data_IF_319330241249
#
_entry.id   IF_319330241249
#
_cell.length_a   1.000
_cell.length_b   1.000
_cell.length_c   1.000
_cell.angle_alpha   90.00
_cell.angle_beta   90.00
_cell.angle_gamma   90.00
#
_symmetry.space_group_name_H-M   'P 1'
#
loop_
_entity.id
_entity.type
_entity.pdbx_description
1 polymer ?
#
# COMPACT_ATOMS: atom_id res chain seq x y z
N UNK A 1 -3.77 -16.01 8.15
CA UNK A 1 -2.69 -15.11 8.43
C UNK A 1 -3.84 -13.65 7.83
N UNK A 2 -3.79 -12.88 9.04
CA UNK A 2 -4.20 -11.59 8.65
C UNK A 2 -4.10 -10.20 9.26
N UNK A 3 -4.02 -8.96 9.18
CA UNK A 3 -4.07 -8.10 10.01
C UNK A 3 -5.61 -7.65 10.10
N UNK A 4 -5.53 -7.58 11.24
CA UNK A 4 -7.60 -7.35 11.78
C UNK A 4 -7.41 -5.93 12.34
N UNK A 5 -8.05 -5.04 12.06
CA UNK A 5 -8.45 -3.63 12.54
C UNK A 5 -9.94 -3.92 13.81
N UNK A 6 -9.87 -3.72 14.71
CA UNK A 6 -11.28 -4.15 15.72
C UNK A 6 -11.43 -2.25 16.32
N UNK A 7 -12.26 -1.97 15.78
CA UNK A 7 -13.01 -0.53 16.31
C UNK A 7 -11.69 0.22 16.55
N UNK A 8 -11.31 0.58 15.31
CA UNK A 8 -10.01 1.43 15.84
C UNK A 8 -10.36 3.07 15.39
N UNK A 9 -10.15 3.84 16.81
CA UNK A 9 -10.32 4.86 16.32
C UNK A 9 -8.80 5.92 16.67
N UNK A 10 -8.66 7.06 15.94
CA UNK A 10 -7.46 7.81 15.85
C UNK A 10 -7.83 9.42 15.32
N UNK A 11 -7.82 10.35 17.05
CA UNK A 11 -7.79 11.65 16.65
C UNK A 11 -6.65 12.34 16.58
N UNK A 12 -6.95 13.66 15.89
CA UNK A 12 -5.49 14.61 16.06
C UNK A 12 -6.18 15.79 16.56
N UNK A 13 -5.78 15.93 17.92
CA UNK A 13 -6.64 17.49 18.30
C UNK A 13 -8.18 17.14 18.11
N UNK A 14 -8.80 18.16 17.15
CA UNK A 14 -10.19 18.13 17.36
C UNK A 14 -11.19 17.02 16.01
N UNK A 15 -9.98 16.70 14.79
CA UNK A 15 -9.98 16.07 13.98
C UNK A 15 -9.70 14.57 14.19
N UNK A 16 -11.05 13.75 13.94
CA UNK A 16 -11.10 12.60 14.02
C UNK A 16 -10.76 12.20 12.14
N UNK A 17 -9.10 11.57 12.55
CA UNK A 17 -8.92 10.84 11.44
C UNK A 17 -9.22 9.54 11.51
N UNK A 18 -9.79 8.22 12.44
CA UNK A 18 -10.41 7.01 11.83
C UNK A 18 -11.34 7.06 12.99
N UNK A 19 -12.46 6.74 12.86
CA UNK A 19 -13.61 6.74 13.36
C UNK A 19 -14.40 4.88 13.66
N UNK A 20 -14.28 4.02 14.47
CA UNK A 20 -14.38 3.10 15.11
C UNK A 20 -14.27 2.39 13.65
N UNK A 21 -12.93 1.92 13.28
CA UNK A 21 -12.39 1.36 12.06
C UNK A 21 -12.17 0.04 12.21
N UNK A 22 -12.87 -1.24 11.62
CA UNK A 22 -13.00 -2.59 11.62
C UNK A 22 -12.76 -2.75 10.20
N UNK A 23 -11.66 -3.90 10.07
CA UNK A 23 -11.13 -3.78 8.35
C UNK A 23 -10.50 -5.27 8.60
N UNK A 24 -10.26 -6.17 7.83
CA UNK A 24 -9.34 -7.14 7.97
C UNK A 24 -8.77 -7.49 6.30
N UNK A 25 -7.74 -7.89 6.41
CA UNK A 25 -6.60 -7.77 5.44
C UNK A 25 -5.73 -9.41 5.78
N UNK A 26 -5.84 -10.09 4.54
CA UNK A 26 -5.43 -11.25 4.72
C UNK A 26 -5.97 -11.81 3.35
N UNK A 27 -5.39 -13.43 3.05
CA UNK A 27 -5.96 -14.51 1.88
C UNK A 27 -4.66 -14.36 0.84
N UNK A 28 -3.34 -13.64 1.03
CA UNK A 28 -2.47 -13.70 0.10
C UNK A 28 -2.89 -13.13 -1.65
N UNK A 29 -4.26 -11.97 -1.28
CA UNK A 29 -4.39 -11.13 -2.16
C UNK A 29 -4.02 -9.66 -2.29
N UNK A 30 -4.20 -9.22 -3.26
CA UNK A 30 -4.61 -7.68 -3.52
C UNK A 30 -5.50 -6.69 -2.93
N UNK A 31 -5.02 -5.89 -1.92
CA UNK A 31 -6.24 -5.05 -0.81
C UNK A 31 -5.96 -3.29 -1.91
N UNK A 32 -7.21 -3.19 -2.49
CA UNK A 32 -6.89 -1.57 -2.95
C UNK A 32 -7.54 -0.76 -1.94
N UNK A 33 -6.83 0.42 -1.03
CA UNK A 33 -7.20 1.46 -0.33
C UNK A 33 -7.47 2.17 -0.59
N UNK A 34 -8.77 2.66 -1.00
CA UNK A 34 -9.17 3.48 -2.16
C UNK A 34 -10.26 4.74 -0.88
N UNK A 35 -10.22 5.72 -1.53
CA UNK A 35 -10.12 6.82 -1.09
C UNK A 35 -10.19 8.51 -1.01
N UNK A 36 -10.93 9.51 -1.09
CA UNK A 36 -9.64 10.41 -1.28
C UNK A 36 -8.68 11.16 -0.15
N UNK A 37 -7.91 12.48 -0.56
CA UNK A 37 -6.86 12.35 0.13
C UNK A 37 -7.27 13.10 1.90
N UNK A 38 -6.61 12.49 2.81
CA UNK A 38 -7.47 12.61 4.12
C UNK A 38 -8.37 12.50 4.22
N UNK A 39 -8.65 10.92 3.32
CA UNK A 39 -9.69 10.55 3.87
C UNK A 39 -9.32 9.24 5.30
N UNK A 40 -8.09 8.93 5.49
CA UNK A 40 -7.62 8.24 6.61
C UNK A 40 -6.75 7.32 6.35
N UNK A 41 -6.76 7.00 4.96
CA UNK A 41 -5.42 5.79 4.26
C UNK A 41 -4.38 5.85 5.28
N UNK A 42 -3.53 7.06 4.75
CA UNK A 42 -2.11 6.96 5.29
C UNK A 42 -2.25 6.88 7.11
N UNK A 43 -2.81 7.24 7.85
CA UNK A 43 -3.07 6.69 9.38
C UNK A 43 -3.41 5.49 9.24
N UNK A 44 -4.32 4.77 8.92
CA UNK A 44 -4.33 3.40 8.96
C UNK A 44 -3.05 2.76 8.88
N UNK A 45 -2.54 3.03 7.34
CA UNK A 45 -0.95 2.30 6.86
C UNK A 45 -0.34 2.46 8.37
N UNK A 46 -0.16 3.64 8.67
CA UNK A 46 0.48 4.38 10.18
C UNK A 46 0.60 3.45 11.02
N UNK A 47 -0.70 3.08 11.41
CA UNK A 47 -1.67 2.35 12.61
C UNK A 47 -0.92 1.20 12.68
N UNK A 48 -1.34 0.25 11.51
CA UNK A 48 -0.78 -1.27 11.34
C UNK A 48 0.94 -1.12 11.43
N UNK A 49 1.54 -0.27 11.28
CA UNK A 49 2.62 -0.62 11.24
C UNK A 49 3.43 0.24 12.85
N UNK A 50 2.72 0.48 13.27
CA UNK A 50 2.51 0.98 15.06
C UNK A 50 3.92 1.80 14.55
N UNK A 51 3.46 2.69 14.02
CA UNK A 51 4.23 4.45 13.84
C UNK A 51 3.40 5.44 14.63
N UNK A 52 2.49 5.13 15.26
CA UNK A 52 1.74 6.00 15.82
C UNK A 52 0.40 5.08 16.13
N UNK A 53 -0.18 5.35 17.43
CA UNK A 53 -1.00 4.94 18.21
C UNK A 53 -2.25 5.34 18.10
N UNK A 54 -3.44 3.90 18.51
CA UNK A 54 -4.24 4.11 17.99
C UNK A 54 -5.23 4.92 19.36
N UNK A 55 -5.93 5.99 19.33
CA UNK A 55 -7.12 6.12 20.91
C UNK A 55 -8.04 5.17 21.50
N UNK A 56 -8.64 4.79 20.60
CA UNK A 56 -9.37 3.34 20.77
C UNK A 56 -8.92 2.29 19.85
N UNK A 57 -9.32 1.00 20.18
CA UNK A 57 -9.46 -0.18 19.55
C UNK A 57 -8.17 -0.69 19.98
N UNK A 58 -8.30 -2.08 19.05
CA UNK A 58 -6.87 -3.30 18.72
C UNK A 58 -6.75 -3.39 17.16
N UNK A 59 -5.71 -3.51 17.02
CA UNK A 59 -5.00 -4.13 16.19
C UNK A 59 -4.21 -5.22 15.79
N UNK A 60 -4.39 -6.57 15.81
CA UNK A 60 -3.86 -7.49 15.50
C UNK A 60 -3.11 -7.99 14.19
N UNK A 61 -2.03 -8.85 14.21
CA UNK A 61 -0.94 -9.54 12.93
C UNK A 61 -1.34 -10.52 13.47
N UNK A 62 -1.77 -11.51 12.66
CA UNK A 62 -1.80 -13.24 13.02
C UNK A 62 -2.35 -13.39 14.08
N UNK A 63 -3.73 -12.52 14.61
CA UNK A 63 -4.00 -12.80 15.89
C UNK A 63 -3.20 -12.45 17.21
N UNK A 64 -1.91 -11.96 16.60
CA UNK A 64 -0.83 -11.23 18.07
C UNK A 64 -1.54 -9.84 17.60
N UNK A 65 -1.08 -8.92 19.00
CA UNK A 65 -1.65 -7.60 18.96
C UNK A 65 -0.03 -6.60 18.59
N UNK A 66 -0.41 -5.82 17.72
CA UNK A 66 0.59 -5.42 17.05
C UNK A 66 1.43 -4.41 17.74
N UNK A 67 1.00 -3.54 18.85
CA UNK A 67 1.96 -2.35 19.66
C UNK A 67 2.49 -3.27 20.40
N UNK A 68 4.03 -2.85 19.99
CA UNK A 68 4.94 -3.61 21.31
C UNK A 68 5.34 -4.75 20.87
N UNK A 69 4.64 -5.54 19.78
CA UNK A 69 5.02 -6.81 19.43
C UNK A 69 6.34 -6.88 18.42
N UNK A 70 7.53 -6.63 18.16
CA UNK A 70 8.97 -7.02 17.34
C UNK A 70 8.48 -8.01 16.42
N UNK A 71 8.19 -8.69 16.58
CA UNK A 71 7.79 -10.47 16.27
C UNK A 71 6.32 -10.36 15.20
N UNK A 72 5.60 -9.69 15.75
CA UNK A 72 4.19 -9.29 14.73
C UNK A 72 4.49 -8.40 13.58
N UNK A 73 5.37 -7.61 14.14
CA UNK A 73 5.22 -6.01 12.98
C UNK A 73 6.50 -6.21 11.61
N UNK A 74 7.75 -7.58 12.37
CA UNK A 74 8.65 -7.98 11.48
C UNK A 74 7.63 -8.59 10.47
N UNK A 75 6.61 -8.95 10.25
CA UNK A 75 5.54 -9.55 9.56
C UNK A 75 5.00 -8.41 8.17
N UNK A 76 5.28 -7.09 8.87
CA UNK A 76 4.98 -6.47 8.31
C UNK A 76 5.88 -5.01 7.20
N UNK A 77 5.84 -4.96 5.98
CA UNK A 77 6.53 -4.12 5.57
C UNK A 77 5.88 -2.86 4.83
N UNK A 78 6.23 -1.52 4.94
CA UNK A 78 5.24 -0.40 4.42
C UNK A 78 6.43 0.67 3.81
N UNK A 79 6.01 0.85 2.49
CA UNK A 79 6.76 1.51 1.36
C UNK A 79 6.04 3.19 1.58
N UNK A 80 6.91 3.53 2.29
CA UNK A 80 6.33 5.17 2.92
C UNK A 80 7.16 6.28 2.02
N UNK A 81 6.78 7.27 1.94
CA UNK A 81 6.72 8.97 1.08
C UNK A 81 8.58 8.89 2.06
N UNK A 82 8.34 9.06 2.97
CA UNK A 82 9.60 9.46 4.07
C UNK A 82 10.97 8.68 3.67
N UNK A 83 12.35 9.03 3.48
CA UNK A 83 13.24 8.64 3.50
C UNK A 83 13.59 7.87 5.00
N UNK A 84 13.93 6.40 5.12
CA UNK A 84 14.59 6.12 6.26
C UNK A 84 15.83 5.60 6.42
N UNK A 85 16.53 6.30 5.46
CA UNK A 85 18.20 5.64 4.93
C UNK A 85 19.02 6.88 5.99
N UNK A 86 20.09 6.90 6.17
CA UNK A 86 21.36 7.90 6.28
C UNK A 86 21.25 8.59 5.19
N UNK A 87 21.65 9.82 4.78
CA UNK A 87 21.84 10.69 3.61
C UNK A 87 22.83 10.45 2.83
N UNK A 88 23.78 9.78 3.61
CA UNK A 88 25.17 9.79 3.37
C UNK A 88 24.94 8.18 2.58
N UNK A 89 24.13 7.15 3.03
CA UNK A 89 24.17 6.08 2.55
C UNK A 89 23.55 5.84 0.98
N UNK A 90 24.29 4.78 0.36
CA UNK A 90 24.86 4.39 -1.20
C UNK A 90 23.43 3.80 -1.33
N UNK A 91 22.64 3.49 -2.21
CA UNK A 91 21.50 2.42 -2.34
C UNK A 91 21.77 1.23 -1.78
N UNK A 92 22.62 0.42 -2.63
CA UNK A 92 23.53 -0.67 -2.46
C UNK A 92 23.43 -0.70 -1.09
N UNK A 93 23.95 0.08 -0.54
CA UNK A 93 24.45 -0.01 1.39
C UNK A 93 23.04 0.06 1.84
N UNK A 94 22.08 0.83 1.76
CA UNK A 94 20.43 0.36 2.03
C UNK A 94 20.15 -1.03 1.89
N UNK A 95 19.44 -1.46 0.39
CA UNK A 95 19.55 -3.04 -0.01
C UNK A 95 20.20 -3.76 1.57
N UNK A 96 21.50 -3.89 1.52
CA UNK A 96 22.45 -4.92 2.65
C UNK A 96 21.86 -4.61 3.79
N UNK A 97 21.38 -3.58 4.52
CA UNK A 97 20.72 -2.83 5.54
C UNK A 97 19.49 -3.37 5.91
N UNK A 98 18.55 -3.24 4.72
CA UNK A 98 17.39 -4.15 5.01
C UNK A 98 17.31 -4.99 5.00
N UNK A 99 18.48 -6.50 4.21
CA UNK A 99 18.33 -7.42 4.64
C UNK A 99 18.93 -8.01 5.68
N UNK A 100 19.41 -7.27 6.56
CA UNK A 100 19.80 -7.41 8.20
C UNK A 100 18.50 -7.60 9.33
N UNK A 101 17.87 -6.51 8.79
CA UNK A 101 16.85 -6.04 9.54
C UNK A 101 15.69 -7.18 8.92
N UNK A 102 15.19 -7.62 7.77
CA UNK A 102 14.30 -8.60 7.24
C UNK A 102 14.75 -9.49 6.36
N UNK A 103 15.31 -10.87 7.21
CA UNK A 103 16.13 -12.11 6.44
C UNK A 103 15.41 -12.72 5.29
N UNK A 104 13.91 -12.59 5.29
CA UNK A 104 13.45 -12.84 3.98
C UNK A 104 13.77 -11.42 2.77
N UNK A 105 14.13 -10.94 3.07
CA UNK A 105 14.98 -9.77 1.84
C UNK A 105 15.35 -10.38 0.51
N UNK A 106 15.02 -10.65 -0.38
CA UNK A 106 15.88 -11.41 -1.47
C UNK A 106 16.97 -10.08 -2.26
N UNK A 107 17.52 -10.39 -2.01
CA UNK A 107 19.30 -9.44 -2.56
C UNK A 107 19.34 -9.57 -3.92
N UNK A 108 18.79 -10.84 -4.88
CA UNK A 108 19.32 -11.23 -6.34
C UNK A 108 18.39 -10.29 -6.62
N UNK A 109 16.95 -10.75 -6.25
CA UNK A 109 15.93 -10.26 -6.91
C UNK A 109 15.67 -7.91 -7.37
N UNK A 110 16.39 -8.03 -5.77
CA UNK A 110 16.57 -6.78 -5.77
C UNK A 110 17.09 -5.90 -6.58
N UNK A 111 18.50 -6.62 -6.91
CA UNK A 111 18.98 -6.16 -7.96
C UNK A 111 18.42 -6.58 -9.15
N UNK A 112 17.62 -7.40 -9.63
CA UNK A 112 17.01 -7.48 -10.73
C UNK A 112 16.11 -6.43 -10.66
N UNK A 113 15.57 -5.86 -9.83
CA UNK A 113 14.19 -4.99 -10.12
C UNK A 113 15.23 -3.81 -10.09
N UNK A 114 16.29 -3.62 -9.51
CA UNK A 114 16.85 -2.29 -9.46
C UNK A 114 17.52 -2.26 -10.93
N UNK A 115 17.94 -3.28 -11.42
CA UNK A 115 18.71 -2.84 -13.25
C UNK A 115 17.53 -2.74 -14.24
N UNK A 116 16.46 -2.97 -14.06
CA UNK A 116 14.96 -3.74 -15.04
C UNK A 116 14.48 -1.81 -14.59
N UNK A 117 14.88 -0.95 -13.54
CA UNK A 117 14.46 0.45 -13.36
C UNK A 117 15.70 1.70 -13.56
N UNK A 118 16.81 1.32 -14.03
CA UNK A 118 18.04 1.84 -14.33
C UNK A 118 18.05 2.39 -13.04
N UNK A 119 18.18 1.61 -11.98
CA UNK A 119 18.70 2.67 -10.52
C UNK A 119 20.12 2.51 -10.43
N UNK A 120 20.29 3.67 -9.94
CA UNK A 120 21.54 3.97 -9.83
C UNK A 120 22.30 3.42 -8.63
N UNK A 121 22.50 2.35 -8.16
CA UNK A 121 22.67 1.95 -7.11
C UNK A 121 24.30 2.26 -6.21
N UNK A 122 25.14 2.87 -6.64
CA UNK A 122 26.38 3.09 -6.29
C UNK A 122 26.00 4.73 -6.00
N UNK A 123 24.77 5.37 -6.06
CA UNK A 123 24.64 6.94 -5.92
C UNK A 123 24.01 6.88 -4.09
N UNK A 124 24.31 7.83 -3.86
CA UNK A 124 23.61 8.12 -2.23
C UNK A 124 22.58 8.70 -2.33
N UNK A 125 21.73 7.66 -1.55
CA UNK A 125 20.06 7.81 -0.97
C UNK A 125 19.57 8.98 -1.34
N UNK A 126 20.10 10.60 -0.81
CA UNK A 126 19.74 11.78 -1.07
C UNK A 126 19.93 12.64 -2.25
N UNK A 127 21.37 11.74 -3.33
CA UNK A 127 21.34 12.41 -4.39
C UNK A 127 20.47 11.56 -5.52
N UNK A 128 19.34 10.97 -5.53
CA UNK A 128 18.48 10.43 -6.09
C UNK A 128 17.73 11.66 -6.62
N UNK A 129 16.99 11.70 -7.63
CA UNK A 129 15.51 12.48 -8.30
C UNK A 129 14.91 11.79 -7.45
N UNK A 130 13.57 13.09 -7.50
CA UNK A 130 12.41 12.39 -6.51
C UNK A 130 11.70 10.96 -7.57
N UNK A 131 11.82 10.23 -8.60
CA UNK A 131 11.38 9.53 -9.48
C UNK A 131 12.37 8.18 -9.09
N UNK A 132 13.61 8.63 -8.83
CA UNK A 132 14.47 8.03 -8.48
C UNK A 132 14.42 7.22 -7.16
N UNK A 133 13.92 8.42 -6.36
CA UNK A 133 13.56 7.79 -4.78
C UNK A 133 12.52 6.73 -4.89
N UNK A 134 11.50 7.11 -5.27
CA UNK A 134 10.17 6.35 -5.44
C UNK A 134 10.86 4.93 -6.46
N UNK A 135 11.42 4.82 -7.06
CA UNK A 135 11.98 3.33 -7.30
C UNK A 135 13.16 2.54 -6.57
N UNK A 136 13.54 3.23 -5.82
CA UNK A 136 14.53 2.75 -4.64
C UNK A 136 13.70 1.97 -3.99
N UNK A 137 12.17 3.12 -3.27
CA UNK A 137 11.51 2.63 -1.97
C UNK A 137 10.72 0.96 -3.08
N UNK A 138 10.18 1.65 -4.30
CA UNK A 138 9.76 0.35 -4.70
C UNK A 138 10.73 -1.23 -4.79
N UNK A 139 11.95 -0.71 -5.14
CA UNK A 139 12.98 -2.16 -5.12
C UNK A 139 12.84 -2.60 -3.87
N UNK A 140 13.33 -1.88 -2.61
CA UNK A 140 12.79 -2.52 -1.36
C UNK A 140 11.76 -3.44 -0.87
N UNK A 141 10.57 -2.53 -1.55
CA UNK A 141 9.18 -3.19 -1.38
C UNK A 141 8.70 -4.37 -1.64
N UNK A 142 9.07 -4.49 -3.42
CA UNK A 142 8.97 -5.58 -4.27
C UNK A 142 10.02 -6.97 -3.63
N UNK A 143 11.21 -7.02 -3.11
CA UNK A 143 12.15 -7.85 -2.47
C UNK A 143 12.13 -8.02 -0.81
N UNK A 144 11.19 -7.68 -0.26
CA UNK A 144 11.34 -7.61 1.38
C UNK A 144 10.68 -8.85 1.58
N UNK A 145 9.85 -9.64 0.72
CA UNK A 145 9.22 -10.97 0.86
C UNK A 145 8.65 -11.23 2.39
N UNK A 146 8.27 -9.89 2.92
CA UNK A 146 7.60 -10.03 4.21
C UNK A 146 6.09 -10.63 3.58
N UNK A 147 4.85 -11.16 4.56
CA UNK A 147 3.68 -12.02 4.65
C UNK A 147 2.51 -10.79 4.35
N UNK A 148 2.91 -9.26 4.89
CA UNK A 148 1.85 -8.33 4.52
C UNK A 148 3.05 -7.10 3.85
N UNK A 149 2.96 -6.78 2.67
CA UNK A 149 3.39 -5.63 2.13
C UNK A 149 2.23 -4.27 1.83
N UNK A 150 2.69 -2.84 2.29
CA UNK A 150 2.17 -1.66 2.19
C UNK A 150 2.51 -0.89 1.20
N UNK A 151 2.15 -0.45 0.23
CA UNK A 151 2.15 0.47 -1.04
C UNK A 151 1.13 1.83 -0.32
N UNK A 152 1.70 2.60 -0.04
CA UNK A 152 1.22 4.20 0.09
C UNK A 152 1.75 5.25 -0.77
N UNK A 153 0.59 5.43 -2.17
CA UNK A 153 0.95 6.02 -2.96
C UNK A 153 1.96 5.35 -3.94
N UNK A 154 2.04 4.36 -4.22
CA UNK A 154 3.54 3.74 -5.16
C UNK A 154 4.34 4.46 -5.99
N UNK A 155 3.02 4.71 -6.90
CA UNK A 155 3.55 5.45 -8.62
C UNK A 155 3.76 6.45 -8.33
N UNK A 156 3.93 7.55 -7.41
CA UNK A 156 3.94 9.17 -7.17
C UNK A 156 5.29 9.23 -7.87
N UNK A 157 5.28 10.45 -8.70
CA UNK A 157 6.49 10.45 -9.08
C UNK A 157 6.79 9.49 -9.88
N UNK A 158 6.69 9.01 -11.07
CA UNK A 158 6.93 8.01 -12.15
C UNK A 158 6.38 8.37 -13.23
N UNK A 159 7.11 8.51 -14.19
CA UNK A 159 6.50 8.49 -15.67
C UNK A 159 5.76 6.71 -15.89
N UNK A 160 4.90 7.12 -16.98
CA UNK A 160 4.15 5.97 -17.72
C UNK A 160 4.48 4.38 -17.51
N UNK A 161 6.26 4.93 -18.22
CA UNK A 161 6.53 3.49 -18.42
C UNK A 161 7.29 2.95 -17.24
N UNK A 162 7.71 3.73 -16.17
CA UNK A 162 8.60 3.28 -14.97
C UNK A 162 6.75 2.42 -14.02
N UNK A 163 5.30 3.39 -14.67
CA UNK A 163 4.42 2.60 -13.58
C UNK A 163 3.97 1.75 -14.20
N UNK A 164 4.15 1.15 -15.70
CA UNK A 164 3.66 0.16 -15.92
C UNK A 164 4.59 -0.71 -15.88
N UNK A 165 5.69 -0.92 -15.47
CA UNK A 165 7.00 -1.50 -15.20
C UNK A 165 6.47 -2.05 -13.60
N UNK A 166 6.51 -1.10 -13.06
CA UNK A 166 6.16 -1.83 -11.41
C UNK A 166 4.74 -2.36 -11.03
N UNK A 167 3.64 -2.11 -11.74
CA UNK A 167 2.18 -2.78 -11.70
C UNK A 167 2.53 -4.12 -12.49
N UNK A 168 4.00 -4.44 -13.71
CA UNK A 168 3.71 -5.42 -14.35
C UNK A 168 4.40 -6.80 -12.92
N UNK A 169 5.55 -5.95 -12.49
CA UNK A 169 6.07 -6.80 -11.21
C UNK A 169 5.46 -6.98 -9.87
N UNK A 170 4.56 -6.28 -9.35
CA UNK A 170 4.11 -6.51 -8.24
C UNK A 170 3.21 -7.43 -8.56
N UNK A 171 2.35 -7.48 -9.87
CA UNK A 171 1.42 -8.68 -10.44
C UNK A 171 1.95 -9.67 -10.57
N UNK A 172 3.33 -10.22 -11.29
CA UNK A 172 4.42 -11.49 -11.62
C UNK A 172 4.44 -11.72 -9.63
N UNK A 173 4.64 -10.99 -8.91
CA UNK A 173 5.13 -11.31 -7.45
C UNK A 173 3.64 -11.29 -6.55
N UNK A 174 2.89 -11.34 -6.88
CA UNK A 174 1.19 -11.78 -6.57
C UNK A 174 0.49 -12.96 -6.79
N UNK A 175 0.96 -13.59 -8.27
CA UNK A 175 0.83 -14.43 -8.85
C UNK A 175 1.68 -15.49 -7.93
N UNK A 176 2.46 -15.68 -7.08
CA UNK A 176 3.46 -16.67 -6.36
C UNK A 176 1.97 -16.88 -5.03
N UNK A 177 1.00 -15.87 -4.83
CA UNK A 177 -0.05 -16.03 -3.89
C UNK A 177 0.53 -16.12 -2.62
N UNK A 178 1.39 -15.68 -1.88
CA UNK A 178 2.26 -15.81 -0.80
C UNK A 178 2.07 -14.67 -0.18
N UNK A 179 1.66 -13.26 -0.33
CA UNK A 179 1.89 -11.93 0.13
C UNK A 179 0.15 -11.33 -0.22
N UNK A 180 -0.36 -10.84 1.16
CA UNK A 180 -1.10 -9.61 1.36
C UNK A 180 -0.52 -8.36 0.95
N UNK A 181 -1.09 -7.86 -0.06
CA UNK A 181 -0.57 -6.34 -0.44
C UNK A 181 -1.49 -5.43 -0.31
N UNK A 182 -1.73 -4.36 0.34
CA UNK A 182 -1.98 -3.18 0.19
C UNK A 182 -1.41 -2.25 -0.30
N UNK A 183 -2.80 -1.59 -0.96
CA UNK A 183 -2.28 -0.77 -2.31
C UNK A 183 -2.67 0.58 -2.02
N UNK A 184 -2.95 1.67 -1.67
CA UNK A 184 -3.03 3.05 -1.65
C UNK A 184 -2.66 3.41 -2.74
N UNK A 185 -4.02 3.99 -3.55
CA UNK A 185 -3.60 4.67 -4.82
C UNK A 185 -5.16 5.80 -5.32
N UNK A 186 -4.56 6.82 -5.38
CA UNK A 186 -6.08 7.79 -6.51
C UNK A 186 -6.08 7.16 -7.77
N UNK A 187 -5.00 6.40 -8.46
CA UNK A 187 -5.11 5.93 -9.95
C UNK A 187 -5.90 4.34 -10.35
N UNK A 188 -6.84 4.69 -9.44
CA UNK A 188 -8.10 3.26 -9.41
C UNK A 188 -7.57 2.79 -10.68
N UNK A 189 -8.02 3.20 -12.18
CA UNK A 189 -7.89 2.85 -13.38
C UNK A 189 -6.61 1.75 -13.80
N UNK A 190 -5.47 2.46 -13.51
CA UNK A 190 -4.21 1.57 -13.57
C UNK A 190 -3.99 0.50 -12.64
N UNK A 191 -4.38 0.54 -11.23
CA UNK A 191 -4.47 -0.61 -10.59
C UNK A 191 -5.75 -1.85 -10.50
N UNK A 192 -6.75 -1.53 -11.36
CA UNK A 192 -7.96 -2.23 -11.19
C UNK A 192 -7.53 -3.52 -11.30
N UNK A 193 -7.29 -3.76 -12.53
CA UNK A 193 -6.59 -5.13 -12.78
C UNK A 193 -5.98 -6.18 -11.49
N UNK A 194 -4.67 -5.47 -10.72
CA UNK A 194 -4.44 -5.96 -9.63
C UNK A 194 -5.15 -6.39 -8.30
N UNK A 195 -5.88 -5.13 -8.15
CA UNK A 195 -6.88 -5.21 -6.89
C UNK A 195 -8.34 -6.29 -7.19
N UNK A 196 -7.90 -7.37 -5.88
CA UNK A 196 -9.06 -8.37 -5.92
C UNK A 196 -10.42 -7.68 -5.08
N UNK A 197 -9.38 -7.03 -3.93
CA UNK A 197 -10.47 -6.72 -2.97
C UNK A 197 -10.44 -5.08 -2.68
N UNK A 198 -11.95 -4.36 -2.45
CA UNK A 198 -11.93 -2.86 -1.94
C UNK A 198 -12.02 -2.48 -0.98
N UNK A 199 -11.15 -1.79 0.08
CA UNK A 199 -11.64 -1.18 0.76
C UNK A 199 -11.71 0.65 0.60
N UNK A 200 -13.09 0.83 0.77
CA UNK A 200 -12.87 2.45 0.54
C UNK A 200 -13.19 3.28 1.86
N UNK A 201 -12.44 4.16 2.09
CA UNK A 201 -12.54 4.96 2.84
C UNK A 201 -13.06 6.48 2.64
N UNK A 202 -13.88 7.00 3.39
CA UNK A 202 -14.51 8.32 3.57
C UNK A 202 -14.90 9.12 4.67
N UNK A 203 -14.23 9.98 4.95
CA UNK A 203 -13.77 10.99 6.42
C UNK A 203 -13.35 9.74 7.85
N UNK A 204 -12.42 9.22 7.50
CA UNK A 204 -12.30 8.04 8.45
C UNK A 204 -13.33 7.03 9.12
N UNK A 205 -13.96 6.67 8.21
CA UNK A 205 -14.82 5.53 7.61
C UNK A 205 -14.56 4.41 6.71
N UNK A 206 -14.77 3.53 7.55
CA UNK A 206 -14.95 2.00 5.86
C UNK A 206 -16.35 2.42 5.42
N UNK A 207 -16.58 3.04 4.28
CA UNK A 207 -17.81 3.01 3.58
C UNK A 207 -18.04 1.22 2.67
N UNK A 208 -17.23 0.69 2.36
CA UNK A 208 -17.11 -0.46 1.53
C UNK A 208 -16.24 -1.48 2.30
N UNK A 209 -15.93 -3.12 2.09
CA UNK A 209 -15.29 -3.42 1.82
C UNK A 209 -15.98 -4.80 1.43
N UNK A 210 -15.36 -5.05 0.02
CA UNK A 210 -16.05 -6.05 -0.34
C UNK A 210 -14.99 -6.18 -1.93
N UNK A 211 -15.53 -7.59 -2.15
CA UNK A 211 -14.95 -8.02 -3.79
C UNK A 211 -14.87 -7.16 -4.92
N UNK A 212 -13.72 -6.98 -5.83
CA UNK A 212 -13.49 -5.81 -6.98
C UNK A 212 -15.44 -6.54 -8.12
N UNK A 213 -15.34 -7.40 -8.07
CA UNK A 213 -16.13 -8.42 -8.98
C UNK A 213 -17.59 -7.51 -8.23
N UNK A 214 -17.50 -7.28 -7.07
CA UNK A 214 -19.04 -6.53 -6.72
C UNK A 214 -18.89 -4.99 -7.19
N UNK A 215 -18.09 -4.45 -7.42
CA UNK A 215 -18.10 -2.94 -7.57
C UNK A 215 -18.08 -2.81 -8.82
N UNK A 216 -17.80 -3.49 -9.90
CA UNK A 216 -17.40 -3.79 -11.52
C UNK A 216 -19.16 -4.22 -11.82
N UNK A 217 -19.86 -4.91 -10.95
CA UNK A 217 -21.39 -5.51 -10.72
C UNK A 217 -22.53 -4.19 -10.67
N UNK A 218 -21.92 -3.78 -10.12
CA UNK A 218 -22.92 -2.69 -9.71
C UNK A 218 -22.89 -1.02 -10.55
N UNK A 219 -22.02 -1.06 -11.20
CA UNK A 219 -21.50 0.76 -12.15
C UNK A 219 -22.26 -0.18 -13.52
N UNK A 220 -22.91 0.60 -13.58
CA UNK A 220 -23.44 0.63 -15.29
C UNK A 220 -23.21 2.54 -15.76
N UNK A 221 -22.34 2.02 -16.82
CA UNK A 221 -22.03 3.28 -17.82
C UNK A 221 -22.98 3.82 -18.78
N UNK A 222 -24.06 4.84 -18.71
CA UNK A 222 -25.38 5.07 -19.38
C UNK A 222 -24.69 6.28 -20.21
N UNK A 223 -24.71 6.04 -21.57
CA UNK A 223 -24.36 6.84 -22.33
C UNK A 223 -25.01 7.07 -23.35
N UNK A 224 -25.81 8.42 -23.70
CA UNK A 224 -26.74 8.72 -24.80
C UNK A 224 -27.56 10.06 -24.80
N UNK A 225 -28.24 10.49 -25.51
CA UNK A 225 -28.94 12.16 -25.16
C UNK A 225 -29.12 12.47 -23.88
N UNK A 226 -28.36 13.51 -23.30
CA UNK A 226 -28.48 14.02 -21.97
C UNK A 226 -30.02 14.21 -21.51
N UNK A 227 -31.07 14.13 -22.12
CA UNK A 227 -32.32 13.84 -21.98
C UNK A 227 -32.63 12.91 -21.31
N UNK A 228 -32.47 12.11 -22.04
CA UNK A 228 -32.63 10.22 -21.77
C UNK A 228 -31.64 9.69 -20.27
N UNK A 229 -30.23 10.51 -20.46
CA UNK A 229 -29.37 10.07 -19.73
C UNK A 229 -29.93 10.26 -18.18
N UNK A 230 -30.41 11.96 -18.17
CA UNK A 230 -31.01 12.72 -17.15
C UNK A 230 -32.65 11.65 -16.23
N UNK A 231 -33.47 11.40 -17.04
CA UNK A 231 -34.45 11.10 -17.13
C UNK A 231 -33.96 9.32 -16.10
N UNK A 232 -32.86 8.79 -16.64
CA UNK A 232 -32.31 7.09 -15.98
C UNK A 232 -31.81 7.38 -15.08
N UNK A 233 -31.24 8.43 -14.98
CA UNK A 233 -30.12 8.68 -13.69
C UNK A 233 -31.26 9.46 -12.24
N UNK A 234 -32.38 9.49 -12.76
CA UNK A 234 -33.95 10.22 -11.43
C UNK A 234 -34.69 9.28 -11.16
N UNK A 235 -35.20 8.39 -12.40
CA UNK A 235 -35.31 7.24 -11.94
C UNK A 235 -35.10 5.83 -10.68
#
# INVERSE_FOLDING_TARGET
MAIELHGVTKRYGATTALDNVSVKFGGGIVYGLLGANGAGKTTMMNLITNRIWADEGEILIDGERAPGNDRALGKVYMMAEANLFPDSMKVDGALKLTKSFYPSFDMDYAMSVANKFELPTRKKVKALSTGYSSIFRLTLALAVNCPYVIFDEPVLGLDAQHRDLFYRLLMEKCAEGEQTVILSTHLIQEAASLISHAVIIKNGRVLRDCDTDELTGAAYQVSGPAALVDEYVRG
#
